data_IF_620253257350
#
_entry.id   IF_620253257350
#
_cell.length_a   1.000
_cell.length_b   1.000
_cell.length_c   1.000
_cell.angle_alpha   90.00
_cell.angle_beta   90.00
_cell.angle_gamma   90.00
#
_symmetry.space_group_name_H-M   'P 1'
#
loop_
_entity.id
_entity.type
_entity.pdbx_description
1 polymer ?
#
# COMPACT_ATOMS: atom_id res chain seq x y z
N UNK A 1 27.71 18.25 -10.84
CA UNK A 1 27.76 17.47 -10.65
C UNK A 1 26.70 16.67 -11.40
N UNK A 2 26.92 15.67 -12.13
CA UNK A 2 26.08 15.01 -12.90
C UNK A 2 25.12 14.55 -12.54
N UNK A 3 24.07 14.31 -12.90
CA UNK A 3 22.61 14.27 -12.44
C UNK A 3 22.29 13.00 -11.96
N UNK A 4 22.89 11.78 -12.44
CA UNK A 4 22.87 10.88 -12.09
C UNK A 4 23.40 10.40 -11.07
N UNK A 5 25.12 10.74 -10.73
CA UNK A 5 25.75 11.06 -9.43
C UNK A 5 24.56 11.98 -8.53
N UNK A 6 23.57 12.60 -8.14
CA UNK A 6 23.02 13.41 -8.03
C UNK A 6 21.57 12.49 -7.20
N UNK A 7 21.32 11.76 -8.17
CA UNK A 7 20.23 10.97 -7.53
C UNK A 7 20.62 9.92 -6.64
N UNK A 8 21.68 9.23 -7.04
CA UNK A 8 21.88 8.54 -6.14
C UNK A 8 22.54 8.85 -4.53
N UNK A 9 22.62 9.74 -4.59
CA UNK A 9 22.94 10.64 -3.39
C UNK A 9 21.70 10.81 -2.27
N UNK A 10 20.56 11.51 -3.27
CA UNK A 10 18.89 11.52 -3.02
C UNK A 10 18.45 9.97 -2.91
N UNK A 11 18.30 9.76 -3.24
CA UNK A 11 18.24 7.82 -2.43
C UNK A 11 18.83 7.57 -1.25
N UNK A 12 19.89 7.84 -0.87
CA UNK A 12 20.50 7.56 -0.03
C UNK A 12 19.58 8.48 1.36
N UNK A 13 20.23 9.75 0.67
CA UNK A 13 19.05 10.84 1.95
C UNK A 13 17.93 10.82 2.20
N UNK A 14 16.98 10.41 1.27
CA UNK A 14 15.56 10.12 1.23
C UNK A 14 15.36 8.91 2.41
N UNK A 15 16.28 7.22 1.92
CA UNK A 15 16.00 6.06 3.00
C UNK A 15 16.60 6.45 4.28
N UNK A 16 17.89 7.34 4.46
CA UNK A 16 18.05 8.00 6.23
C UNK A 16 16.67 8.53 6.64
N UNK A 17 15.94 9.66 5.93
CA UNK A 17 14.52 10.18 6.39
C UNK A 17 13.62 9.64 6.66
N UNK A 18 13.62 8.13 5.68
CA UNK A 18 12.56 7.42 5.90
C UNK A 18 12.71 6.23 7.22
N UNK A 19 14.20 6.14 7.03
CA UNK A 19 14.08 5.38 8.48
C UNK A 19 14.21 6.55 10.07
N UNK A 20 14.56 8.09 9.90
CA UNK A 20 14.49 8.88 10.82
C UNK A 20 13.32 8.96 11.08
N UNK A 21 12.29 9.06 10.15
CA UNK A 21 10.56 9.52 10.57
C UNK A 21 9.97 8.41 10.91
N UNK A 22 9.68 7.19 10.31
CA UNK A 22 9.23 6.17 9.95
C UNK A 22 9.42 4.98 10.67
N UNK A 23 10.72 4.57 10.99
CA UNK A 23 11.38 3.32 12.19
C UNK A 23 10.16 2.73 12.80
N UNK A 24 9.82 3.74 14.26
CA UNK A 24 9.09 3.36 14.96
C UNK A 24 7.08 3.04 14.50
N UNK A 25 7.01 3.74 13.46
CA UNK A 25 5.83 3.20 12.76
C UNK A 25 6.08 1.66 11.97
N UNK A 26 7.14 1.54 11.19
CA UNK A 26 7.67 0.02 10.58
C UNK A 26 7.39 -1.01 11.56
N UNK A 27 8.38 -0.67 12.70
CA UNK A 27 8.20 -1.84 13.99
C UNK A 27 7.02 -1.92 14.12
N UNK A 28 6.02 -1.59 14.69
CA UNK A 28 4.85 -0.96 15.03
C UNK A 28 3.61 -1.97 14.04
N UNK A 29 3.86 -1.38 12.81
CA UNK A 29 3.21 -2.28 11.42
C UNK A 29 3.79 -3.69 11.23
N UNK A 30 4.93 -3.96 12.01
CA UNK A 30 5.52 -5.48 11.45
C UNK A 30 4.62 -6.30 13.02
N UNK A 31 4.69 -5.75 14.17
CA UNK A 31 4.22 -5.97 15.01
C UNK A 31 2.46 -6.66 15.18
N UNK A 32 1.91 -5.51 14.59
CA UNK A 32 0.50 -5.85 14.37
C UNK A 32 0.30 -6.83 12.98
N UNK A 33 1.30 -6.96 12.03
CA UNK A 33 1.53 -8.01 11.29
C UNK A 33 1.43 -8.97 11.98
N UNK A 34 2.54 -9.86 12.24
CA UNK A 34 2.67 -10.77 12.76
C UNK A 34 1.89 -11.40 13.56
N UNK A 35 1.53 -10.61 14.53
CA UNK A 35 -0.02 -10.87 15.30
C UNK A 35 -1.45 -11.19 14.70
N UNK A 36 -1.62 -10.50 13.91
CA UNK A 36 -2.59 -11.24 12.40
C UNK A 36 -2.11 -12.21 12.19
N UNK A 37 -0.95 -12.82 11.78
CA UNK A 37 -0.49 -13.81 11.11
C UNK A 37 -0.14 -14.93 11.92
N UNK A 38 -0.03 -15.05 12.82
CA UNK A 38 -0.26 -15.61 14.21
C UNK A 38 -1.75 -16.70 14.78
N UNK A 39 -2.76 -15.07 14.38
CA UNK A 39 -4.21 -15.65 14.73
C UNK A 39 -4.80 -16.23 13.56
N UNK A 40 -3.98 -16.47 12.56
CA UNK A 40 -4.80 -17.06 11.11
C UNK A 40 -5.29 -15.69 10.39
N UNK A 41 -5.32 -14.48 10.77
CA UNK A 41 -5.92 -13.52 9.51
C UNK A 41 -4.86 -13.24 8.54
N UNK A 42 -5.13 -12.61 7.67
CA UNK A 42 -4.69 -12.12 6.23
C UNK A 42 -4.27 -10.52 6.11
N UNK A 43 -2.88 -10.06 5.35
CA UNK A 43 -2.56 -9.41 4.91
C UNK A 43 -2.97 -8.47 3.97
N UNK A 44 -4.01 -7.69 3.69
CA UNK A 44 -4.46 -7.09 2.62
C UNK A 44 -3.61 -5.88 2.10
N UNK A 45 -3.45 -5.75 0.80
CA UNK A 45 -2.92 -4.78 0.42
C UNK A 45 -3.57 -3.72 -0.73
N UNK A 46 -4.05 -2.62 -0.86
CA UNK A 46 -4.82 -1.79 -1.83
C UNK A 46 -3.81 -0.73 -2.08
N UNK A 47 -3.27 -0.85 -3.09
CA UNK A 47 -2.62 0.06 -3.74
C UNK A 47 -3.41 1.17 -4.64
N UNK A 48 -3.38 2.23 -5.09
CA UNK A 48 -3.73 3.16 -5.88
C UNK A 48 -2.90 3.39 -7.49
N UNK A 49 -1.96 2.17 -7.19
CA UNK A 49 -1.06 2.22 -8.74
C UNK A 49 0.21 2.75 -9.03
N UNK A 50 1.19 2.93 -7.46
CA UNK A 50 2.36 2.94 -7.74
C UNK A 50 3.51 1.94 -7.69
N UNK A 51 3.60 0.68 -7.13
CA UNK A 51 4.56 -0.04 -6.94
C UNK A 51 3.82 -1.12 -5.92
N UNK A 52 3.81 -1.23 -5.01
CA UNK A 52 3.28 -1.60 -3.65
C UNK A 52 2.83 -3.18 -3.48
N UNK A 53 1.53 -3.19 -4.09
CA UNK A 53 1.22 -4.64 -4.80
C UNK A 53 1.83 -5.25 -5.19
N UNK A 54 2.52 -4.98 -6.42
CA UNK A 54 3.27 -5.59 -7.66
C UNK A 54 4.86 -5.84 -6.92
N UNK A 55 5.18 -4.98 -5.79
CA UNK A 55 6.47 -5.10 -5.48
C UNK A 55 6.49 -6.27 -3.89
N UNK A 56 5.66 -6.46 -3.52
CA UNK A 56 5.35 -7.55 -2.31
C UNK A 56 4.73 -8.88 -2.75
N UNK A 57 3.76 -8.84 -3.62
CA UNK A 57 3.04 -9.78 -3.77
C UNK A 57 3.62 -11.04 -5.11
N UNK A 58 3.78 -12.05 -4.26
CA UNK A 58 4.29 -13.41 -5.61
C UNK A 58 5.75 -13.00 -6.28
N UNK A 59 6.83 -12.22 -5.16
CA UNK A 59 8.08 -12.08 -5.40
C UNK A 59 9.08 -13.03 -4.48
N UNK A 60 10.48 -13.49 -5.18
CA UNK A 60 11.01 -14.30 -4.87
C UNK A 60 11.72 -13.50 -3.38
N UNK A 61 11.62 -14.62 -2.19
CA UNK A 61 12.40 -13.42 -0.95
C UNK A 61 11.44 -13.33 -0.34
N UNK A 62 9.76 -12.88 -0.98
CA UNK A 62 8.66 -12.20 -0.41
C UNK A 62 8.25 -13.35 0.59
N UNK A 63 7.50 -12.84 1.42
CA UNK A 63 6.40 -13.32 2.51
C UNK A 63 5.59 -14.00 1.97
N UNK A 64 4.80 -15.03 1.37
CA UNK A 64 3.57 -15.86 1.15
C UNK A 64 2.39 -15.05 2.37
N UNK A 65 2.04 -14.13 2.76
CA UNK A 65 1.13 -13.22 3.34
C UNK A 65 0.86 -12.02 3.17
N UNK A 66 0.77 -11.49 1.93
CA UNK A 66 0.07 -10.31 1.19
C UNK A 66 -1.05 -10.76 -0.11
N UNK A 67 -2.16 -10.32 0.46
CA UNK A 67 -3.14 -10.43 -0.64
C UNK A 67 -3.60 -9.06 -1.21
N UNK A 68 -3.87 -9.26 -2.28
CA UNK A 68 -3.99 -7.75 -2.87
C UNK A 68 -5.79 -7.77 -3.07
N UNK A 69 -5.63 -6.48 -2.14
CA UNK A 69 -7.28 -5.97 -2.78
C UNK A 69 -7.37 -5.02 -3.55
N UNK A 70 -8.58 -5.33 -4.37
CA UNK A 70 -8.80 -4.37 -5.38
C UNK A 70 -9.60 -4.44 -5.82
N UNK A 71 -10.42 -3.47 -6.39
CA UNK A 71 -11.82 -3.21 -6.61
C UNK A 71 -11.99 -2.07 -7.66
N UNK A 72 -12.86 -2.25 -8.58
CA UNK A 72 -13.49 -1.05 -9.64
C UNK A 72 -14.78 -1.49 -10.05
N UNK A 73 -15.37 -0.06 -10.57
CA UNK A 73 -16.55 -0.23 -10.91
C UNK A 73 -16.56 0.28 -12.45
N UNK A 74 -16.46 -0.14 -13.39
CA UNK A 74 -16.89 0.39 -15.45
C UNK A 74 -17.84 0.25 -14.96
N UNK A 75 -18.59 1.35 -15.68
CA UNK A 75 -19.70 1.31 -16.18
C UNK A 75 -19.54 1.62 -18.10
N UNK A 76 -20.06 0.95 -19.05
CA UNK A 76 -19.85 1.58 -20.10
C UNK A 76 -21.46 1.78 -20.54
N UNK A 77 -21.67 3.11 -20.64
CA UNK A 77 -22.92 3.89 -21.00
C UNK A 77 -23.08 5.21 -22.08
N UNK A 78 -22.65 4.76 -23.40
CA UNK A 78 -22.29 5.69 -24.57
C UNK A 78 -23.23 5.60 -24.86
N UNK A 79 -23.56 7.22 -24.65
CA UNK A 79 -24.73 7.89 -25.36
C UNK A 79 -24.69 9.40 -25.99
N UNK A 80 -24.15 9.26 -27.54
CA UNK A 80 -23.94 10.40 -28.46
C UNK A 80 -24.31 11.52 -28.04
N UNK A 81 -25.57 11.48 -27.64
CA UNK A 81 -26.92 12.52 -27.36
C UNK A 81 -26.96 13.38 -26.33
N UNK A 82 -26.64 12.35 -25.39
CA UNK A 82 -26.19 13.05 -23.68
C UNK A 82 -25.23 13.66 -23.92
N UNK A 83 -23.71 13.05 -24.34
CA UNK A 83 -22.24 13.42 -24.72
C UNK A 83 -22.23 14.78 -25.05
N UNK A 84 -23.01 14.82 -26.58
CA UNK A 84 -23.00 16.14 -27.13
C UNK A 84 -23.41 17.56 -26.34
N UNK A 85 -24.18 17.01 -25.13
CA UNK A 85 -24.38 17.87 -23.90
C UNK A 85 -24.09 18.11 -22.76
N UNK A 86 -22.67 17.52 -23.21
CA UNK A 86 -22.05 17.67 -21.95
C UNK A 86 -22.42 16.79 -20.50
N UNK A 87 -23.10 15.89 -20.87
CA UNK A 87 -23.53 15.09 -19.44
C UNK A 87 -22.92 14.51 -19.21
N UNK A 88 -22.32 14.08 -18.06
CA UNK A 88 -21.39 12.79 -17.57
C UNK A 88 -21.79 12.28 -16.47
N UNK A 89 -21.15 10.96 -16.18
CA UNK A 89 -21.52 10.20 -14.85
C UNK A 89 -21.07 11.03 -13.55
N UNK A 90 -21.38 11.05 -12.52
CA UNK A 90 -20.73 11.95 -11.30
C UNK A 90 -20.49 11.01 -10.07
N UNK A 91 -19.70 10.69 -9.99
CA UNK A 91 -19.51 9.92 -8.91
C UNK A 91 -19.73 10.73 -7.22
N UNK A 92 -20.46 10.82 -6.61
CA UNK A 92 -21.26 11.33 -5.67
C UNK A 92 -20.71 10.77 -4.49
N UNK A 93 -20.64 11.28 -2.90
CA UNK A 93 -20.03 10.10 -2.04
C UNK A 93 -21.31 9.08 -1.22
N UNK A 94 -22.34 9.14 -1.36
CA UNK A 94 -23.07 8.06 -1.36
C UNK A 94 -22.68 6.87 -2.49
N UNK A 95 -21.97 7.55 -3.57
CA UNK A 95 -21.61 6.14 -4.39
C UNK A 95 -20.29 5.87 -4.09
N UNK A 96 -19.42 6.60 -3.70
CA UNK A 96 -18.51 5.89 -2.96
C UNK A 96 -18.38 5.07 -1.87
N UNK A 97 -19.20 5.61 -1.06
CA UNK A 97 -19.50 4.80 -0.09
C UNK A 97 -20.10 3.55 -0.71
N UNK A 98 -21.03 3.35 -1.02
CA UNK A 98 -21.56 2.65 -1.76
C UNK A 98 -20.81 1.39 -2.34
N UNK A 99 -19.60 1.60 -3.34
CA UNK A 99 -19.03 0.98 -4.04
C UNK A 99 -17.64 0.12 -2.97
N UNK A 100 -17.42 1.20 -1.99
CA UNK A 100 -16.56 0.70 -1.21
C UNK A 100 -16.96 0.07 -0.12
N UNK A 101 -18.69 -0.67 -0.02
CA UNK A 101 -18.71 -1.38 1.02
C UNK A 101 -19.18 -2.75 0.28
N UNK A 102 -19.91 -2.14 -0.76
CA UNK A 102 -19.66 -3.68 -1.90
C UNK A 102 -18.50 -4.18 -2.14
N UNK A 103 -17.66 -3.78 -2.05
CA UNK A 103 -16.38 -4.65 -2.22
C UNK A 103 -16.01 -4.97 -0.87
N UNK A 104 -16.19 -4.38 0.34
CA UNK A 104 -15.56 -4.81 1.80
C UNK A 104 -16.49 -6.41 1.36
N UNK A 105 -18.12 -6.23 1.90
CA UNK A 105 -19.24 -6.73 1.66
C UNK A 105 -18.56 -8.54 0.35
N UNK A 106 -17.98 -7.89 -0.37
CA UNK A 106 -17.73 -9.25 -1.56
C UNK A 106 -16.43 -9.89 -1.15
N UNK A 107 -15.72 -8.79 -0.30
CA UNK A 107 -14.04 -9.90 -0.19
C UNK A 107 -14.43 -10.49 0.62
N UNK A 108 -12.61 -11.52 1.53
CA UNK A 108 -12.61 -12.23 2.06
C UNK A 108 -11.71 -11.62 3.40
N UNK A 109 -12.01 -10.13 3.34
CA UNK A 109 -11.69 -9.54 4.77
C UNK A 109 -12.28 -9.89 5.76
N UNK A 110 -11.93 -10.37 7.10
CA UNK A 110 -12.85 -10.18 7.77
C UNK A 110 -11.84 -9.15 9.53
N UNK A 111 -13.12 -9.08 10.68
CA UNK A 111 -12.83 -8.26 11.78
C UNK A 111 -11.08 -8.87 12.15
N UNK A 112 -9.88 -8.40 12.24
CA UNK A 112 -8.82 -8.96 13.22
C UNK A 112 -7.61 -8.91 11.64
N UNK A 113 -7.82 -8.47 10.36
CA UNK A 113 -7.31 -8.90 9.63
C UNK A 113 -6.05 -7.28 9.18
N UNK A 114 -5.52 -7.18 8.51
CA UNK A 114 -4.30 -5.78 8.18
C UNK A 114 -5.27 -5.53 6.86
N UNK A 115 -4.76 -4.03 6.73
CA UNK A 115 -5.13 -3.54 5.43
C UNK A 115 -4.29 -2.59 5.57
N UNK A 116 -3.28 -2.58 4.43
CA UNK A 116 -2.14 -1.95 4.03
C UNK A 116 -3.07 -0.39 2.76
N UNK A 117 -2.98 0.70 3.18
CA UNK A 117 -3.84 1.47 2.11
C UNK A 117 -2.33 2.15 1.45
N UNK A 118 -1.98 2.07 0.29
CA UNK A 118 -1.06 2.52 -0.27
C UNK A 118 -1.09 3.94 -1.40
N UNK A 119 -1.91 5.45 -0.78
CA UNK A 119 -1.81 6.28 -1.59
C UNK A 119 -0.97 7.61 -1.40
N UNK A 120 0.10 8.15 -2.45
CA UNK A 120 1.02 9.05 -1.95
C UNK A 120 0.31 10.37 -1.31
N UNK A 121 -0.90 10.79 -2.19
CA UNK A 121 -1.70 12.14 -1.69
C UNK A 121 -2.47 11.94 -0.68
N UNK A 122 -3.18 10.63 -0.46
CA UNK A 122 -4.28 10.18 0.79
C UNK A 122 -5.29 11.27 0.51
N UNK A 123 -5.91 12.16 -0.82
CA UNK A 123 -6.65 12.89 -0.54
C UNK A 123 -8.00 12.33 -1.50
N UNK A 124 -7.69 11.58 -2.07
CA UNK A 124 -8.83 11.27 -2.92
C UNK A 124 -10.00 10.16 -2.15
N UNK A 125 -11.36 10.21 -2.18
CA UNK A 125 -12.51 9.64 -1.76
C UNK A 125 -12.09 7.87 -1.67
N UNK A 126 -11.88 7.54 -2.37
CA UNK A 126 -11.86 5.70 -1.87
C UNK A 126 -10.91 5.00 -1.44
N UNK A 127 -9.51 5.50 -1.10
CA UNK A 127 -8.87 5.30 -0.16
C UNK A 127 -9.33 6.00 1.29
N UNK A 128 -9.84 6.83 1.74
CA UNK A 128 -10.46 7.45 2.38
C UNK A 128 -11.56 6.70 3.28
N UNK A 129 -12.36 6.69 2.23
CA UNK A 129 -13.81 5.59 2.72
C UNK A 129 -13.29 4.24 2.91
N UNK A 130 -12.13 3.98 2.20
CA UNK A 130 -11.69 2.21 2.49
C UNK A 130 -10.93 2.12 3.94
N UNK A 131 -10.48 3.20 4.54
CA UNK A 131 -9.92 3.02 5.46
C UNK A 131 -11.10 3.46 6.33
N UNK A 132 -12.42 4.00 6.68
CA UNK A 132 -13.14 4.38 7.47
C UNK A 132 -14.02 3.33 7.74
N UNK A 133 -14.45 2.63 6.36
CA UNK A 133 -15.08 1.52 6.95
C UNK A 133 -14.80 0.19 7.04
N UNK A 134 -13.26 -0.13 6.82
CA UNK A 134 -12.33 -1.29 7.19
C UNK A 134 -12.61 -1.07 8.53
N UNK A 135 -12.25 0.01 9.45
CA UNK A 135 -11.66 0.13 10.94
C UNK A 135 -13.34 0.04 11.49
N UNK A 136 -14.21 0.32 10.95
CA UNK A 136 -15.83 -0.03 11.56
C UNK A 136 -15.88 -1.63 11.46
N UNK A 137 -15.38 -2.66 10.19
CA UNK A 137 -15.46 -3.37 10.55
C UNK A 137 -14.41 -4.09 11.30
N UNK A 138 -14.11 -4.01 11.77
CA UNK A 138 -13.01 -4.37 12.61
C UNK A 138 -11.26 -4.75 12.11
N UNK A 139 -11.02 -4.12 10.99
CA UNK A 139 -9.75 -4.17 10.23
C UNK A 139 -8.91 -3.33 10.52
N UNK A 140 -7.46 -3.35 11.00
CA UNK A 140 -6.32 -2.67 11.19
C UNK A 140 -5.82 -2.04 9.94
N UNK A 141 -6.06 -0.63 9.34
CA UNK A 141 -5.73 0.61 8.96
C UNK A 141 -4.46 0.51 9.16
N UNK A 142 -3.48 0.50 7.92
CA UNK A 142 -1.97 1.29 7.83
C UNK A 142 -1.90 1.91 6.87
N UNK A 143 -1.70 2.67 7.17
CA UNK A 143 -2.00 4.09 5.98
C UNK A 143 -0.60 4.07 5.11
N UNK A 144 -0.19 3.85 4.27
CA UNK A 144 1.10 4.20 3.71
C UNK A 144 1.35 5.47 2.28
N UNK A 145 2.12 6.68 3.06
CA UNK A 145 1.43 7.75 2.36
C UNK A 145 2.84 8.60 2.13
N UNK A 146 2.43 10.02 1.69
CA UNK A 146 4.24 11.19 1.45
C UNK A 146 3.65 12.00 2.72
N UNK A 147 3.72 12.29 3.68
CA UNK A 147 3.04 13.54 4.86
C UNK A 147 3.45 14.54 4.05
N UNK A 148 4.58 14.81 3.54
CA UNK A 148 5.01 16.14 3.29
C UNK A 148 4.25 17.08 2.33
N UNK A 149 3.31 15.94 1.34
CA UNK A 149 2.74 16.33 0.02
C UNK A 149 1.11 15.92 0.72
N UNK A 150 0.83 14.88 1.29
CA UNK A 150 -0.83 14.73 1.73
C UNK A 150 -1.47 16.09 2.69
N UNK A 151 -0.43 16.36 3.62
CA UNK A 151 -1.08 17.41 4.41
C UNK A 151 -1.15 18.61 3.81
N UNK A 152 -0.32 19.00 2.82
CA UNK A 152 -0.75 20.23 2.11
C UNK A 152 -2.17 20.18 0.99
N UNK A 153 -2.68 18.81 0.65
CA UNK A 153 -3.40 18.78 -0.20
C UNK A 153 -4.71 19.49 0.41
N UNK A 154 -6.27 19.62 -0.41
CA UNK A 154 -7.41 19.56 0.33
C UNK A 154 -8.18 17.95 0.12
N UNK A 155 -8.75 17.35 1.24
CA UNK A 155 -9.38 16.03 0.76
C UNK A 155 -10.73 16.63 -0.15
N UNK A 156 -10.44 15.62 -1.05
CA UNK A 156 -12.10 15.33 -1.83
C UNK A 156 -12.97 14.04 -1.15
N UNK A 157 -12.76 14.02 -0.32
CA UNK A 157 -13.58 12.81 1.16
C UNK A 157 -13.95 14.21 1.71
N UNK A 158 -15.85 13.54 1.61
CA UNK A 158 -16.78 14.58 2.37
C UNK A 158 -16.65 14.73 3.75
N UNK A 159 -15.72 13.72 4.61
CA UNK A 159 -15.34 14.44 5.85
C UNK A 159 -14.16 15.41 5.81
N UNK A 160 -13.93 15.55 5.06
CA UNK A 160 -12.72 16.73 5.14
C UNK A 160 -11.20 16.28 5.19
N UNK A 161 -11.18 14.49 5.83
CA UNK A 161 -10.03 14.04 5.84
C UNK A 161 -9.02 13.84 4.50
N UNK A 162 -7.62 13.28 4.95
CA UNK A 162 -6.89 12.65 4.12
C UNK A 162 -6.80 11.19 4.54
N UNK A 163 -5.97 10.34 4.05
CA UNK A 163 -6.03 9.19 4.53
C UNK A 163 -5.34 9.00 5.71
N UNK A 164 -4.29 9.59 6.31
CA UNK A 164 -3.49 9.29 7.25
C UNK A 164 -4.06 10.03 8.37
N UNK A 165 -5.02 10.88 8.42
CA UNK A 165 -6.05 11.42 9.42
C UNK A 165 -7.08 10.44 9.52
N UNK A 166 -7.04 9.04 9.17
CA UNK A 166 -8.25 7.88 9.58
C UNK A 166 -8.24 6.79 9.29
N UNK A 167 -7.04 6.63 9.22
CA UNK A 167 -5.79 5.24 9.78
C UNK A 167 -5.53 4.85 11.47
N UNK A 168 -5.36 3.73 11.50
CA UNK A 168 -5.00 3.32 12.84
C UNK A 168 -3.16 3.68 12.76
N UNK A 169 -2.42 3.85 11.78
CA UNK A 169 -0.88 3.58 11.95
C UNK A 169 -0.47 4.25 10.20
N UNK A 170 0.21 5.35 10.25
CA UNK A 170 0.97 5.87 9.10
C UNK A 170 2.56 5.42 9.29
N UNK A 171 2.75 5.22 8.08
CA UNK A 171 3.67 5.10 7.46
C UNK A 171 4.42 5.99 6.39
N UNK A 172 4.89 7.27 6.61
CA UNK A 172 5.32 8.21 5.92
C UNK A 172 6.61 7.87 5.14
N UNK A 173 6.27 7.31 3.62
CA UNK A 173 7.01 7.46 2.53
C UNK A 173 8.42 8.35 2.36
N UNK A 174 8.35 9.31 3.33
CA UNK A 174 9.40 10.25 2.97
C UNK A 174 9.29 11.10 1.62
N UNK A 175 8.43 10.79 0.83
CA UNK A 175 8.56 12.09 -0.35
C UNK A 175 8.20 12.95 -0.23
N UNK A 176 8.77 13.79 -1.49
CA UNK A 176 8.66 15.42 -1.21
C UNK A 176 7.73 15.77 -1.47
N UNK A 177 7.06 16.87 -1.31
CA UNK A 177 5.61 17.51 -2.23
C UNK A 177 6.09 17.94 -3.39
N UNK A 178 5.20 16.95 -4.09
CA UNK A 178 5.07 16.80 -5.74
C UNK A 178 5.87 15.68 -5.99
N UNK A 179 6.26 14.70 -5.29
CA UNK A 179 7.04 13.94 -5.26
C UNK A 179 8.29 13.69 -6.29
N UNK A 180 8.27 14.26 -7.23
CA UNK A 180 9.73 14.31 -7.73
C UNK A 180 10.80 15.22 -7.18
N UNK A 181 12.11 14.45 -7.04
CA UNK A 181 13.17 14.22 -6.08
C UNK A 181 14.40 15.12 -7.16
N UNK A 182 14.40 15.68 -7.98
CA UNK A 182 15.54 16.29 -8.82
C UNK A 182 14.94 17.02 -9.28
N UNK A 183 15.82 18.31 -9.78
CA UNK A 183 15.59 19.27 -10.41
C UNK A 183 16.82 19.71 -11.43
N UNK A 184 16.51 20.44 -12.13
CA UNK A 184 17.44 21.31 -13.19
C UNK A 184 16.95 22.40 -13.99
N UNK A 185 17.83 23.07 -14.22
CA UNK A 185 17.61 24.69 -14.70
C UNK A 185 17.20 24.20 -16.64
N UNK A 186 16.42 25.09 -16.60
CA UNK A 186 15.36 24.80 -17.29
C UNK A 186 13.72 24.52 -17.39
N UNK A 187 14.08 23.35 -16.66
CA UNK A 187 12.61 22.55 -16.54
C UNK A 187 12.00 23.00 -15.25
N UNK A 188 10.77 22.98 -15.23
CA UNK A 188 9.97 23.68 -14.14
C UNK A 188 9.40 22.61 -13.06
N UNK A 189 9.10 21.01 -13.67
CA UNK A 189 8.66 20.05 -12.35
C UNK A 189 9.91 19.38 -12.14
N UNK A 190 9.53 19.20 -10.92
CA UNK A 190 10.18 18.32 -10.50
C UNK A 190 10.24 17.11 -11.10
N UNK A 191 11.58 16.29 -10.88
CA UNK A 191 11.51 15.06 -12.01
C UNK A 191 11.67 13.71 -10.96
N UNK A 192 11.87 12.57 -11.34
CA UNK A 192 12.13 11.11 -10.52
C UNK A 192 11.47 11.36 -9.28
N UNK A 193 9.96 10.50 -9.66
CA UNK A 193 9.58 10.28 -7.87
C UNK A 193 9.95 9.58 -7.27
N UNK A 194 10.08 10.03 -5.67
CA UNK A 194 10.58 9.23 -4.76
C UNK A 194 9.58 8.43 -4.44
N UNK A 195 8.41 8.60 -4.48
CA UNK A 195 7.05 7.52 -3.31
C UNK A 195 7.71 6.23 -3.44
N UNK A 196 7.78 5.86 -4.84
CA UNK A 196 7.65 4.25 -4.50
C UNK A 196 8.20 3.72 -4.56
N UNK A 197 9.65 4.00 -4.27
CA UNK A 197 10.89 4.02 -3.56
C UNK A 197 11.00 3.65 -2.24
N UNK A 198 10.43 4.81 -1.59
CA UNK A 198 10.03 4.86 -0.05
C UNK A 198 8.97 4.10 0.69
N UNK A 199 8.01 3.94 -0.50
CA UNK A 199 6.96 3.07 -0.20
C UNK A 199 7.79 1.11 0.03
N UNK A 200 8.74 1.25 -1.38
CA UNK A 200 8.82 -0.51 -1.25
C UNK A 200 10.20 -0.60 -0.36
N UNK A 201 10.85 0.32 0.26
CA UNK A 201 11.68 0.43 1.34
C UNK A 201 11.09 0.18 2.65
N UNK A 202 10.26 0.93 2.95
CA UNK A 202 9.31 0.95 3.91
C UNK A 202 8.94 -0.27 4.41
N UNK A 203 7.99 -0.75 2.73
CA UNK A 203 7.44 -1.92 3.11
C UNK A 203 8.14 -3.50 3.44
N UNK A 204 9.12 -3.31 2.87
CA UNK A 204 10.38 -4.52 2.68
C UNK A 204 10.89 -4.62 4.39
N UNK A 205 11.24 -3.21 4.88
CA UNK A 205 11.49 -3.23 6.59
C UNK A 205 10.57 -3.71 7.42
N UNK A 206 9.15 -3.50 7.24
CA UNK A 206 8.08 -4.30 7.39
C UNK A 206 8.26 -5.88 7.62
N UNK A 207 8.05 -6.26 6.44
CA UNK A 207 7.97 -7.58 6.18
C UNK A 207 9.43 -8.65 7.23
N UNK A 208 10.51 -7.55 6.86
CA UNK A 208 11.82 -8.01 7.80
C UNK A 208 11.48 -8.28 9.38
N UNK A 209 10.74 -7.07 9.72
CA UNK A 209 10.11 -7.10 11.49
C UNK A 209 8.67 -8.20 11.99
N UNK A 210 7.75 -8.43 10.33
CA UNK A 210 7.49 -9.58 10.75
C UNK A 210 7.92 -11.25 10.83
N UNK A 211 9.00 -11.72 9.59
CA UNK A 211 9.40 -12.42 9.69
C UNK A 211 10.60 -12.88 10.98
N UNK A 212 11.52 -12.25 11.63
CA UNK A 212 11.72 -11.94 12.97
C UNK A 212 10.52 -12.28 13.86
N UNK A 213 9.83 -11.37 14.18
CA UNK A 213 8.63 -11.66 15.29
C UNK A 213 8.38 -13.02 15.26
N UNK A 214 7.93 -13.36 13.89
CA UNK A 214 7.45 -14.45 14.09
C UNK A 214 8.31 -15.93 14.10
N UNK A 215 9.29 -15.54 13.40
CA UNK A 215 10.72 -16.58 13.87
C UNK A 215 10.80 -17.06 15.39
N UNK A 216 10.92 -15.62 16.22
CA UNK A 216 10.77 -15.93 17.94
C UNK A 216 9.91 -15.97 18.41
N UNK A 217 8.82 -16.04 17.65
CA UNK A 217 7.50 -17.03 18.56
C UNK A 217 7.33 -18.51 18.21
N UNK A 218 8.34 -18.83 17.68
CA UNK A 218 8.57 -20.12 17.28
C UNK A 218 7.78 -20.67 16.03
N UNK A 219 7.35 -19.53 14.74
CA UNK A 219 6.48 -19.82 13.64
C UNK A 219 7.38 -19.86 12.83
N UNK A 220 7.50 -20.65 11.76
CA UNK A 220 7.84 -20.81 10.15
C UNK A 220 7.41 -20.30 9.31
N UNK A 221 7.37 -19.10 8.82
CA UNK A 221 6.52 -18.26 7.85
C UNK A 221 7.14 -18.85 6.51
N UNK A 222 6.84 -18.43 5.72
CA UNK A 222 6.49 -18.98 4.31
C UNK A 222 7.15 -17.78 3.48
N UNK A 223 8.09 -17.86 2.88
CA UNK A 223 8.67 -17.13 1.89
C UNK A 223 9.05 -17.79 0.49
N UNK A 224 8.43 -17.50 -0.45
CA UNK A 224 8.69 -17.72 -2.01
C UNK A 224 10.23 -18.05 -2.37
N UNK A 225 10.59 -18.99 -3.07
CA UNK A 225 11.49 -19.34 -3.23
C UNK A 225 11.69 -18.56 -4.86
N UNK A 226 12.95 -18.61 -5.09
CA UNK A 226 12.89 -17.95 -6.77
C UNK A 226 12.86 -19.36 -7.71
N UNK A 227 11.65 -19.53 -8.33
CA UNK A 227 11.69 -20.19 -9.68
C UNK A 227 12.80 -20.42 -10.63
N UNK A 228 13.78 -19.74 -10.49
CA UNK A 228 14.30 -19.84 -12.17
C UNK A 228 15.72 -20.39 -10.85
N UNK A 229 15.47 -20.95 -9.76
CA UNK A 229 17.08 -21.83 -8.89
C UNK A 229 17.07 -23.52 -9.92
N UNK A 230 17.70 -24.21 -10.13
CA UNK A 230 17.59 -25.34 -10.25
C UNK A 230 16.46 -25.80 -8.53
N UNK A 231 15.03 -26.54 -9.03
CA UNK A 231 13.97 -27.00 -7.99
C UNK A 231 13.46 -26.08 -8.04
N UNK A 232 13.67 -24.21 -8.42
CA UNK A 232 12.54 -23.89 -8.35
C UNK A 232 11.17 -23.91 -8.24
N UNK A 233 10.60 -24.27 -9.26
CA UNK A 233 9.07 -24.55 -9.32
C UNK A 233 8.83 -24.96 -8.34
N UNK A 234 9.65 -26.41 -8.14
CA UNK A 234 8.80 -26.97 -6.96
C UNK A 234 8.78 -26.67 -5.46
N UNK A 235 9.84 -26.05 -5.07
CA UNK A 235 9.89 -25.23 -4.19
C UNK A 235 8.79 -24.42 -4.00
N UNK A 236 8.38 -23.73 -4.95
CA UNK A 236 7.31 -22.67 -5.31
C UNK A 236 6.18 -23.23 -4.89
N UNK A 237 5.74 -24.43 -5.75
CA UNK A 237 4.75 -25.14 -5.29
C UNK A 237 4.21 -25.37 -3.91
N UNK A 238 5.69 -26.36 -3.77
CA UNK A 238 5.63 -26.77 -2.15
C UNK A 238 4.95 -25.36 -1.38
N UNK A 239 5.93 -23.88 -0.96
CA UNK A 239 5.56 -23.22 -0.36
C UNK A 239 4.24 -22.47 -0.55
N UNK A 240 3.30 -22.42 -1.72
CA UNK A 240 1.97 -22.36 -2.25
C UNK A 240 0.92 -23.14 -1.45
N UNK A 241 1.16 -24.62 -1.59
CA UNK A 241 0.48 -25.44 -0.73
C UNK A 241 0.79 -25.31 0.90
N UNK A 242 1.65 -25.26 1.13
CA UNK A 242 2.25 -24.73 2.67
C UNK A 242 1.04 -23.44 3.13
N UNK A 243 1.35 -22.35 2.31
CA UNK A 243 0.63 -21.34 2.32
C UNK A 243 -0.82 -21.21 2.75
N UNK A 244 -1.49 -22.55 1.74
CA UNK A 244 -2.79 -23.09 1.60
C UNK A 244 -3.52 -23.45 3.08
N UNK A 245 -2.20 -24.84 3.37
CA UNK A 245 -1.97 -24.98 4.96
C UNK A 245 -2.63 -24.28 6.36
N UNK A 246 -1.93 -22.96 6.20
CA UNK A 246 -0.91 -22.64 7.74
C UNK A 246 -1.97 -21.21 7.63
N UNK A 247 -1.97 -20.34 6.06
CA UNK A 247 -2.66 -19.18 5.98
C UNK A 247 -1.00 -18.20 6.42
N UNK A 248 -0.13 -18.62 6.77
CA UNK A 248 1.02 -18.04 6.70
C UNK A 248 2.47 -18.91 6.29
#
# INVERSE_FOLDING_TARGET
MELPKAYFERIRAQIQELERRSLQAIEQAAERCAECLQKGGVIHVYDTGHLVSRELINRAGGLAAFTPFHFDLSVNNPNPYREAQGVSGQTRPETVRAIVSAALDRSRILPGDVLVIGSVSGKTPFPVELAIQARERGVFVIALTALDYSSKLQSEHESGKRLYEVADLVIDNAAPYGDGMMQIEGLEVPFCPASGIGAAVALWAVVAGIIERMVNAGYTPTVLASINRPDGQERYKRSIEEYKQKGY
#
